data_IF_362846955398
#
_entry.id   IF_362846955398
#
_cell.length_a   1.000
_cell.length_b   1.000
_cell.length_c   1.000
_cell.angle_alpha   90.00
_cell.angle_beta   90.00
_cell.angle_gamma   90.00
#
_symmetry.space_group_name_H-M   'P 1'
#
loop_
_entity.id
_entity.type
_entity.pdbx_description
1 polymer ?
#
# COMPACT_ATOMS: atom_id res chain seq x y z
N UNK A 1 16.87 -1.18 -0.75
CA UNK A 1 17.24 0.49 -0.07
C UNK A 1 16.77 1.35 -0.82
N UNK A 2 15.33 2.19 0.02
CA UNK A 2 14.97 3.49 -0.79
C UNK A 2 15.93 4.00 -1.49
N UNK A 3 15.71 5.24 -2.21
CA UNK A 3 16.31 5.99 -3.36
C UNK A 3 16.67 7.03 -2.33
N UNK A 4 16.52 7.46 -0.77
CA UNK A 4 16.72 8.78 -0.13
C UNK A 4 18.01 7.95 1.22
N UNK A 5 18.26 6.65 1.00
CA UNK A 5 18.90 5.98 1.65
C UNK A 5 18.37 5.27 3.32
N UNK A 6 17.23 5.09 2.92
CA UNK A 6 16.54 4.68 4.34
C UNK A 6 16.76 2.98 4.56
N UNK A 7 16.89 2.62 5.19
CA UNK A 7 16.94 1.22 5.99
C UNK A 7 16.03 0.77 6.02
N UNK A 8 15.48 -0.43 5.94
CA UNK A 8 14.16 -1.62 6.33
C UNK A 8 14.53 -1.13 7.63
N UNK A 9 12.93 -1.40 8.22
CA UNK A 9 12.48 -1.39 9.87
C UNK A 9 13.22 -3.08 10.03
N UNK A 10 12.90 -3.69 9.60
CA UNK A 10 12.68 -5.22 9.73
C UNK A 10 13.92 -5.90 8.96
N UNK A 11 15.23 -5.53 9.79
CA UNK A 11 16.21 -6.24 9.04
C UNK A 11 16.53 -8.35 9.98
N UNK A 12 16.99 -8.57 9.33
CA UNK A 12 17.28 -10.26 9.80
C UNK A 12 17.62 -9.78 11.11
N UNK A 13 18.68 -8.99 11.85
CA UNK A 13 18.74 -9.34 12.96
C UNK A 13 17.20 -8.95 14.05
N UNK A 14 16.45 -8.16 13.23
CA UNK A 14 15.59 -7.82 14.38
C UNK A 14 14.67 -8.57 14.07
N UNK A 15 14.20 -9.71 12.67
CA UNK A 15 13.19 -10.53 13.12
C UNK A 15 14.00 -11.73 13.52
N UNK A 16 15.01 -12.54 14.13
CA UNK A 16 15.46 -13.09 14.69
C UNK A 16 15.37 -13.04 16.19
N UNK A 17 14.95 -11.62 16.19
CA UNK A 17 14.73 -10.78 18.16
C UNK A 17 13.34 -11.01 18.34
N UNK A 18 12.28 -10.90 17.25
CA UNK A 18 10.85 -10.58 17.51
C UNK A 18 9.99 -11.97 18.22
N UNK A 19 9.58 -11.57 18.98
CA UNK A 19 8.96 -12.45 19.79
C UNK A 19 7.22 -12.39 19.37
N UNK A 20 7.19 -12.67 17.90
CA UNK A 20 5.87 -12.65 17.44
C UNK A 20 5.46 -13.99 16.76
N UNK A 21 4.04 -14.48 17.70
CA UNK A 21 3.60 -15.71 16.63
C UNK A 21 3.54 -16.20 15.65
N UNK A 22 3.39 -14.61 15.21
CA UNK A 22 2.46 -14.95 13.40
C UNK A 22 3.87 -14.77 12.62
N UNK A 23 5.24 -14.19 13.03
CA UNK A 23 6.49 -14.49 12.64
C UNK A 23 7.01 -16.00 12.38
N UNK A 24 7.04 -16.27 11.20
CA UNK A 24 7.61 -17.76 10.32
C UNK A 24 8.94 -17.32 9.75
N UNK A 25 9.62 -18.71 9.32
CA UNK A 25 10.43 -18.85 8.64
C UNK A 25 10.62 -20.02 8.18
N UNK A 26 10.79 -20.22 6.63
CA UNK A 26 10.93 -21.75 5.59
C UNK A 26 11.70 -21.43 4.93
N UNK A 27 11.84 -21.79 3.77
CA UNK A 27 12.35 -22.01 2.03
C UNK A 27 12.25 -20.50 1.53
N UNK A 28 11.31 -19.73 2.10
CA UNK A 28 11.30 -18.86 1.14
C UNK A 28 11.59 -17.70 2.01
N UNK A 29 12.42 -18.05 2.99
CA UNK A 29 12.53 -16.56 3.92
C UNK A 29 11.52 -16.17 5.15
N UNK A 30 11.81 -15.32 5.76
CA UNK A 30 10.89 -14.65 7.14
C UNK A 30 9.71 -14.27 6.21
N UNK A 31 8.42 -14.55 7.19
CA UNK A 31 7.23 -14.23 6.45
C UNK A 31 6.33 -13.75 8.02
N UNK A 32 5.01 -13.18 7.82
CA UNK A 32 4.06 -12.37 8.90
C UNK A 32 2.62 -13.62 8.36
N UNK A 33 1.82 -13.95 8.92
CA UNK A 33 0.31 -13.84 8.71
C UNK A 33 -0.21 -12.80 9.22
N UNK A 34 -0.81 -11.75 8.18
CA UNK A 34 -1.18 -10.69 8.35
C UNK A 34 -2.23 -10.36 9.60
N UNK A 35 -2.68 -9.65 10.29
CA UNK A 35 -3.68 -9.28 11.35
C UNK A 35 -4.97 -9.29 10.99
N UNK A 36 -4.77 -8.18 9.52
CA UNK A 36 -6.22 -8.09 8.85
C UNK A 36 -7.00 -9.23 8.07
N UNK A 37 -6.10 -10.02 7.32
CA UNK A 37 -6.07 -10.99 6.37
C UNK A 37 -6.06 -12.85 6.69
N UNK A 38 -5.45 -12.77 8.23
CA UNK A 38 -4.56 -13.88 8.01
C UNK A 38 -4.20 -14.54 7.27
N UNK A 39 -3.12 -13.67 6.46
CA UNK A 39 -2.19 -13.94 4.88
C UNK A 39 -0.79 -14.29 5.35
N UNK A 40 -0.12 -15.27 4.38
CA UNK A 40 0.92 -15.34 4.55
C UNK A 40 1.72 -14.25 3.82
N UNK A 41 2.48 -12.89 4.17
CA UNK A 41 3.22 -12.35 3.65
C UNK A 41 4.51 -12.72 4.01
N UNK A 42 5.50 -12.62 2.50
CA UNK A 42 6.93 -12.26 2.62
C UNK A 42 7.56 -11.21 3.02
N UNK A 43 8.59 -10.81 3.70
CA UNK A 43 8.83 -9.58 4.39
C UNK A 43 9.73 -9.24 3.41
N UNK A 44 10.64 -9.79 2.47
CA UNK A 44 11.23 -9.33 1.95
C UNK A 44 9.72 -8.93 0.54
N UNK A 45 9.03 -9.77 -0.12
CA UNK A 45 8.61 -9.76 -1.01
C UNK A 45 7.96 -8.35 -0.65
N UNK A 46 7.17 -7.97 0.56
CA UNK A 46 6.69 -6.84 0.82
C UNK A 46 7.65 -5.47 1.16
N UNK A 47 8.59 -5.43 1.26
CA UNK A 47 9.94 -4.47 1.03
C UNK A 47 10.24 -4.23 -0.75
N UNK A 48 10.20 -5.35 -1.54
CA UNK A 48 10.32 -5.29 -2.80
C UNK A 48 9.19 -4.18 -3.38
N UNK A 49 8.35 -4.45 -2.85
CA UNK A 49 6.70 -3.82 -3.43
C UNK A 49 6.68 -2.47 -3.08
N UNK A 50 7.33 -1.95 -2.12
CA UNK A 50 7.59 -0.56 -1.73
C UNK A 50 8.62 -0.04 -2.33
N UNK A 51 9.89 -0.75 -2.15
CA UNK A 51 10.87 -0.60 -3.34
C UNK A 51 10.63 0.07 -4.65
N UNK A 52 9.77 -0.66 -5.51
CA UNK A 52 9.09 -0.86 -6.56
C UNK A 52 7.85 0.88 -6.45
N UNK A 53 7.56 0.33 -5.53
CA UNK A 53 6.48 1.57 -5.75
C UNK A 53 6.89 2.96 -5.53
N UNK A 54 8.08 2.92 -4.32
CA UNK A 54 8.76 4.13 -4.50
C UNK A 54 9.82 5.02 -5.82
N UNK A 55 9.66 3.78 -6.12
CA UNK A 55 10.78 4.30 -7.45
C UNK A 55 9.76 4.88 -8.52
N UNK A 56 8.85 4.09 -8.81
CA UNK A 56 7.70 4.83 -9.80
C UNK A 56 6.87 6.69 -9.03
N UNK A 57 6.50 6.56 -7.95
CA UNK A 57 6.71 7.34 -7.44
C UNK A 57 7.37 8.78 -7.60
N UNK A 58 8.59 8.47 -7.34
CA UNK A 58 9.75 9.64 -7.63
C UNK A 58 9.43 9.91 -9.17
N UNK A 59 9.64 8.96 -9.94
CA UNK A 59 9.56 9.36 -11.55
C UNK A 59 8.59 10.10 -11.62
N UNK A 60 6.85 9.42 -11.35
CA UNK A 60 5.85 10.61 -11.48
C UNK A 60 5.85 11.84 -10.33
N UNK A 61 6.71 12.17 -9.88
CA UNK A 61 6.51 12.85 -8.90
C UNK A 61 7.66 14.36 -10.17
N UNK A 62 9.05 13.85 -10.55
CA UNK A 62 10.06 14.42 -11.02
C UNK A 62 9.18 14.53 -12.24
N UNK A 63 8.42 13.82 -13.30
CA UNK A 63 7.49 14.50 -14.20
C UNK A 63 6.45 15.50 -13.86
N UNK A 64 6.30 15.37 -12.61
CA UNK A 64 4.75 16.16 -12.24
C UNK A 64 5.73 17.83 -11.70
N UNK A 65 6.85 17.71 -11.35
CA UNK A 65 7.59 19.18 -11.27
C UNK A 65 8.27 20.00 -12.31
N UNK A 66 8.48 18.83 -13.58
CA UNK A 66 8.57 19.61 -14.51
C UNK A 66 7.26 20.04 -15.34
N UNK A 67 6.48 19.37 -15.86
CA UNK A 67 4.65 19.71 -15.93
C UNK A 67 4.60 21.12 -15.12
N UNK A 68 4.65 21.29 -13.91
CA UNK A 68 4.51 22.44 -13.34
C UNK A 68 5.26 23.89 -13.57
N UNK A 69 6.77 23.95 -13.79
CA UNK A 69 7.28 24.78 -14.03
C UNK A 69 7.58 25.31 -15.68
N UNK A 70 6.92 24.08 -16.13
CA UNK A 70 6.54 24.60 -17.64
C UNK A 70 5.56 25.10 -17.78
N UNK A 71 4.49 25.53 -16.94
CA UNK A 71 3.01 25.31 -17.62
C UNK A 71 2.96 27.19 -16.91
N UNK A 72 2.47 27.76 -17.57
CA UNK A 72 1.97 29.51 -17.33
C UNK A 72 0.99 29.26 -16.39
N UNK A 73 1.20 30.27 -15.15
CA UNK A 73 0.48 30.82 -14.29
C UNK A 73 -1.22 30.82 -15.09
N UNK A 74 -1.58 31.52 -16.19
CA UNK A 74 -2.89 31.48 -16.51
C UNK A 74 -3.18 30.57 -17.19
N UNK A 75 -2.66 29.10 -16.94
CA UNK A 75 -3.46 28.09 -16.58
C UNK A 75 -3.96 27.10 -15.59
N UNK A 76 -4.54 27.76 -14.88
CA UNK A 76 -4.54 27.77 -13.39
C UNK A 76 -5.27 26.50 -13.20
N UNK A 77 -6.28 25.89 -13.75
CA UNK A 77 -6.94 24.40 -14.08
C UNK A 77 -5.79 23.68 -14.26
N UNK A 78 -5.46 23.42 -15.23
CA UNK A 78 -3.99 22.64 -15.22
C UNK A 78 -3.11 22.96 -14.18
N UNK A 79 -2.40 23.39 -13.78
CA UNK A 79 -1.65 23.90 -12.83
C UNK A 79 -2.53 23.02 -11.69
N UNK A 80 -3.60 23.64 -11.19
CA UNK A 80 -4.27 22.52 -9.95
C UNK A 80 -4.50 21.64 -10.26
N UNK A 81 -4.55 20.62 -11.43
CA UNK A 81 -4.56 19.37 -11.44
C UNK A 81 -3.07 18.54 -11.71
N UNK A 82 -2.19 19.32 -11.78
CA UNK A 82 -0.82 19.13 -11.62
C UNK A 82 -0.54 18.68 -9.62
N UNK A 83 -0.59 20.17 -8.98
CA UNK A 83 -0.43 20.39 -8.18
C UNK A 83 -1.27 18.99 -7.12
N UNK A 84 -2.69 18.89 -7.25
CA UNK A 84 -3.45 17.88 -6.94
C UNK A 84 -2.67 16.16 -6.95
N UNK A 85 -2.38 16.05 -7.96
CA UNK A 85 -1.78 14.45 -8.32
C UNK A 85 -0.38 14.58 -7.87
N UNK A 86 0.58 16.19 -7.36
CA UNK A 86 1.70 15.80 -6.63
C UNK A 86 1.47 15.92 -5.29
N UNK A 87 -0.13 16.37 -4.65
CA UNK A 87 0.34 16.20 -3.32
C UNK A 87 -0.41 14.38 -2.89
N UNK A 88 -1.17 13.70 -3.44
CA UNK A 88 -1.44 12.43 -3.83
C UNK A 88 -0.27 11.62 -3.53
N UNK A 89 1.06 11.96 -4.61
CA UNK A 89 1.91 11.42 -4.67
C UNK A 89 2.90 11.68 -3.26
N UNK A 90 2.99 13.03 -3.06
CA UNK A 90 4.09 13.12 -1.60
C UNK A 90 3.15 12.30 -0.74
N UNK A 91 1.65 12.25 -0.55
CA UNK A 91 1.26 11.23 0.94
C UNK A 91 1.25 9.74 0.43
N UNK A 92 1.26 9.44 -0.76
CA UNK A 92 1.93 8.32 -1.02
C UNK A 92 3.52 7.65 0.15
N UNK A 93 4.15 8.65 -1.06
CA UNK A 93 5.64 8.79 -0.68
C UNK A 93 5.90 8.60 1.29
N UNK A 94 5.39 9.92 1.74
CA UNK A 94 5.60 9.68 3.14
C UNK A 94 4.93 8.57 4.11
N UNK A 95 4.23 7.56 3.37
CA UNK A 95 3.81 6.59 3.96
C UNK A 95 4.85 5.38 3.44
N UNK A 96 5.09 5.52 2.06
CA UNK A 96 6.20 4.57 1.79
C UNK A 96 7.57 4.40 3.14
N UNK A 97 7.56 5.65 3.17
CA UNK A 97 8.98 6.00 4.37
C UNK A 97 8.28 5.48 6.05
N UNK A 98 7.24 6.00 6.27
CA UNK A 98 6.98 5.51 7.75
C UNK A 98 6.87 3.69 7.76
N UNK A 99 6.13 3.02 6.73
CA UNK A 99 6.21 1.81 6.83
C UNK A 99 7.29 0.67 6.24
N UNK A 100 8.15 1.70 5.47
CA UNK A 100 9.29 1.27 5.21
C UNK A 100 11.00 1.05 6.84
N UNK A 101 10.41 1.68 7.42
CA UNK A 101 11.30 2.29 8.32
C UNK A 101 11.11 1.71 9.45
N UNK A 102 9.92 1.43 10.14
CA UNK A 102 8.85 0.51 11.09
C UNK A 102 9.66 -0.85 11.33
N UNK A 103 10.21 -0.60 12.30
CA UNK A 103 10.73 -1.79 12.83
C UNK A 103 10.19 -2.40 14.28
N UNK A 104 8.69 -1.27 15.03
CA UNK A 104 8.32 -1.89 16.19
C UNK A 104 7.02 -2.73 15.88
N UNK A 105 6.44 -1.66 15.11
CA UNK A 105 4.74 -2.73 15.30
C UNK A 105 5.08 -3.73 13.75
N UNK A 106 4.88 -5.06 14.27
CA UNK A 106 4.73 -6.68 12.88
C UNK A 106 3.62 -5.95 12.41
N UNK A 107 2.28 -4.83 12.66
CA UNK A 107 1.07 -4.51 11.98
C UNK A 107 1.57 -3.80 10.46
N UNK A 108 2.64 -3.01 10.71
CA UNK A 108 2.90 -2.42 9.25
C UNK A 108 3.40 -3.31 8.06
N UNK A 109 3.46 -4.60 8.10
CA UNK A 109 3.68 -5.36 7.12
C UNK A 109 2.52 -6.40 7.26
N UNK A 110 2.33 -5.59 5.86
CA UNK A 110 0.57 -6.08 5.29
C UNK A 110 0.94 -6.80 3.80
N UNK A 111 -0.08 -6.54 3.19
CA UNK A 111 -0.10 -7.09 2.21
C UNK A 111 -0.36 -5.59 1.19
N UNK A 112 0.47 -5.66 -0.36
CA UNK A 112 0.09 -4.60 -1.04
C UNK A 112 -1.43 -4.14 -0.80
N UNK A 113 -2.60 -5.10 -1.58
CA UNK A 113 -3.68 -4.18 -1.39
C UNK A 113 -3.80 -3.64 0.34
N UNK A 114 -3.59 -4.36 1.14
CA UNK A 114 -4.02 -3.13 2.70
C UNK A 114 -3.07 -2.57 2.38
N UNK A 115 -1.58 -2.24 2.43
CA UNK A 115 -0.90 -1.36 2.18
C UNK A 115 -1.90 0.28 1.01
N UNK A 116 -2.20 -0.17 -0.16
CA UNK A 116 -2.85 0.61 -1.03
C UNK A 116 -4.54 1.23 -0.10
N UNK A 117 -5.25 0.31 0.55
CA UNK A 117 -6.28 1.08 1.45
C UNK A 117 -5.94 1.66 2.23
N UNK A 118 -4.85 1.83 2.77
CA UNK A 118 -4.07 2.61 3.91
C UNK A 118 -3.97 3.87 3.51
N UNK A 119 -3.05 3.72 1.67
CA UNK A 119 -3.22 5.41 1.74
C UNK A 119 -3.96 6.13 0.95
N UNK A 120 -4.95 5.02 0.84
CA UNK A 120 -6.21 5.80 0.08
C UNK A 120 -6.98 6.33 1.47
N UNK A 121 -6.97 6.00 2.46
CA UNK A 121 -7.81 6.25 3.70
C UNK A 121 -6.68 8.04 4.22
N UNK A 122 -5.49 7.23 3.69
CA UNK A 122 -4.45 9.14 4.61
C UNK A 122 -4.72 9.89 3.43
N UNK A 123 -4.86 9.54 1.90
CA UNK A 123 -4.99 10.96 1.17
C UNK A 123 -6.56 11.44 1.35
N UNK A 124 -7.68 10.80 2.10
CA UNK A 124 -8.81 11.35 2.14
C UNK A 124 -8.79 11.91 3.56
N UNK A 125 -8.19 11.96 4.20
CA UNK A 125 -7.70 12.68 5.97
C UNK A 125 -6.90 13.38 5.49
N UNK A 126 -6.42 13.51 4.72
CA UNK A 126 -5.20 14.91 4.25
C UNK A 126 -5.94 16.24 3.26
N UNK A 127 -6.89 15.28 2.58
CA UNK A 127 -7.69 16.39 1.63
C UNK A 127 -8.83 17.33 2.64
N UNK A 128 -9.40 15.97 4.11
CA UNK A 128 -10.46 16.78 4.76
C UNK A 128 -9.35 18.27 5.42
N UNK A 129 -8.32 17.58 6.13
CA UNK A 129 -7.64 18.76 6.83
C UNK A 129 -7.13 19.61 5.84
N UNK A 130 -7.24 19.07 4.49
CA UNK A 130 -6.89 20.58 3.51
C UNK A 130 -8.24 21.24 3.29
N UNK A 131 -8.99 20.84 3.48
CA UNK A 131 -10.60 21.76 3.57
C UNK A 131 -10.64 22.60 4.40
N UNK A 132 -10.32 22.05 5.85
CA UNK A 132 -10.41 22.47 6.91
C UNK A 132 -9.58 23.77 7.14
N UNK A 133 -8.45 23.25 6.34
CA UNK A 133 -7.13 24.73 6.73
C UNK A 133 -6.20 24.89 7.90
N UNK A 134 -6.36 23.06 8.12
CA UNK A 134 -5.56 22.05 9.25
C UNK A 134 -4.09 22.23 9.02
N UNK A 135 -3.92 22.01 7.90
CA UNK A 135 -2.54 22.07 7.07
C UNK A 135 -1.99 23.03 6.22
N UNK A 136 -0.71 23.52 5.87
CA UNK A 136 -0.32 24.49 5.33
C UNK A 136 0.51 23.58 4.03
N UNK A 137 0.15 23.57 2.89
CA UNK A 137 1.34 22.68 1.84
C UNK A 137 1.49 24.05 0.76
N UNK A 138 2.54 23.91 0.25
CA UNK A 138 3.51 24.67 -0.55
C UNK A 138 2.43 24.98 -2.02
N UNK A 139 2.14 23.43 -2.38
CA UNK A 139 1.17 23.24 -3.39
C UNK A 139 -0.36 23.53 -3.54
N UNK A 140 -0.68 24.43 -2.69
CA UNK A 140 -1.88 24.75 -2.28
C UNK A 140 -1.78 26.00 -2.72
N UNK A 141 -2.76 27.12 -3.75
CA UNK A 141 -2.39 28.43 -4.23
C UNK A 141 -3.84 29.18 -3.28
N UNK A 142 -3.62 30.47 -2.89
CA UNK A 142 -4.62 31.04 -2.03
C UNK A 142 -5.99 30.61 -2.31
N UNK A 143 -6.56 30.07 -3.27
CA UNK A 143 -7.74 29.68 -3.49
C UNK A 143 -7.52 28.29 -4.21
N UNK A 144 -8.04 26.90 -2.84
CA UNK A 144 -7.92 25.66 -3.06
C UNK A 144 -8.43 24.74 -4.01
N UNK A 145 -9.85 25.68 -4.43
CA UNK A 145 -10.76 24.76 -4.90
C UNK A 145 -10.59 23.69 -5.90
N UNK A 146 -10.25 24.38 -7.39
CA UNK A 146 -9.67 23.29 -8.17
C UNK A 146 -8.77 22.11 -7.28
N UNK A 147 -7.77 22.21 -6.68
CA UNK A 147 -7.27 21.37 -6.06
C UNK A 147 -7.38 20.68 -5.32
N UNK A 148 -8.61 20.73 -4.38
CA UNK A 148 -9.22 19.83 -3.53
C UNK A 148 -10.22 19.07 -4.55
N UNK A 149 -11.01 19.62 -5.53
CA UNK A 149 -11.80 18.69 -6.29
C UNK A 149 -11.27 18.24 -7.40
N UNK A 150 -9.72 17.95 -7.80
CA UNK A 150 -8.93 16.98 -9.06
C UNK A 150 -8.38 15.95 -7.50
N UNK A 151 -8.40 16.13 -5.80
CA UNK A 151 -7.54 15.30 -5.38
C UNK A 151 -8.76 14.45 -5.05
N UNK A 152 -9.96 14.96 -5.06
CA UNK A 152 -11.16 13.82 -5.17
C UNK A 152 -11.46 12.96 -6.54
N UNK A 153 -11.14 13.90 -7.78
CA UNK A 153 -11.31 12.69 -9.13
C UNK A 153 -10.23 11.89 -9.20
N UNK A 154 -9.08 12.39 -8.95
CA UNK A 154 -8.32 11.49 -9.57
C UNK A 154 -6.85 10.47 -8.25
N UNK A 155 -7.67 10.62 -7.11
CA UNK A 155 -6.66 9.63 -6.10
C UNK A 155 -6.82 8.52 -6.26
N UNK A 156 -7.71 7.76 -6.64
CA UNK A 156 -8.11 6.51 -6.46
C UNK A 156 -7.52 6.00 -7.93
N UNK A 157 -6.94 6.36 -9.21
CA UNK A 157 -6.69 6.34 -10.46
C UNK A 157 -5.42 6.40 -10.35
N UNK A 158 -4.63 7.67 -9.62
CA UNK A 158 -3.56 7.46 -9.56
C UNK A 158 -2.98 7.09 -9.03
N UNK A 159 -3.39 6.48 -7.79
CA UNK A 159 -2.68 5.25 -6.78
C UNK A 159 -2.98 3.81 -7.75
N UNK A 160 -3.94 3.53 -7.98
CA UNK A 160 -3.81 2.30 -9.27
C UNK A 160 -3.13 2.39 -9.78
N UNK A 161 -2.32 3.83 -10.52
CA UNK A 161 -1.73 3.40 -12.09
C UNK A 161 -0.30 3.45 -11.31
N UNK A 162 0.26 4.15 -10.07
CA UNK A 162 1.51 3.69 -9.34
C UNK A 162 1.80 2.30 -8.59
N UNK A 163 0.41 1.71 -8.66
CA UNK A 163 0.57 0.58 -7.67
C UNK A 163 0.38 -0.72 -8.61
N UNK A 164 0.32 -0.45 -9.44
CA UNK A 164 -0.22 -1.14 -11.42
C UNK A 164 -1.04 -2.41 -10.17
N UNK A 165 -2.16 -1.58 -9.82
CA UNK A 165 -3.44 -2.62 -9.04
C UNK A 165 -4.66 -2.29 -10.12
N UNK A 166 -5.50 -3.45 -10.58
CA UNK A 166 -6.30 -3.66 -11.57
C UNK A 166 -7.40 -2.33 -11.07
N UNK A 167 -8.09 -2.03 -12.27
CA UNK A 167 -8.99 -0.69 -11.84
C UNK A 167 -10.01 -1.12 -11.01
N UNK A 168 -10.14 -2.18 -11.35
CA UNK A 168 -11.31 -2.64 -9.66
C UNK A 168 -10.99 -2.57 -8.18
N UNK A 169 -9.82 -2.69 -8.13
CA UNK A 169 -9.26 -2.94 -6.91
C UNK A 169 -9.20 -1.88 -5.59
N UNK A 170 -9.69 -0.92 -5.71
CA UNK A 170 -10.86 0.25 -5.00
C UNK A 170 -11.82 -0.10 -4.88
N UNK A 171 -12.59 -0.89 -5.82
CA UNK A 171 -14.06 -1.18 -5.83
C UNK A 171 -14.69 -2.36 -4.76
N UNK A 172 -15.34 -1.97 -3.48
CA UNK A 172 -16.04 -2.66 -2.28
C UNK A 172 -16.58 -3.79 -3.07
N UNK A 173 -17.20 -4.21 -4.38
CA UNK A 173 -17.64 -5.28 -4.89
C UNK A 173 -16.23 -6.01 -5.48
N UNK A 174 -15.47 -5.63 -5.79
CA UNK A 174 -13.96 -6.34 -5.63
C UNK A 174 -13.33 -7.04 -4.61
N UNK A 175 -13.27 -6.26 -3.51
CA UNK A 175 -12.70 -6.09 -2.57
C UNK A 175 -12.96 -7.44 -1.58
N UNK A 176 -14.35 -7.45 -1.57
CA UNK A 176 -15.16 -8.62 -1.31
C UNK A 176 -14.92 -9.79 -1.99
N UNK A 177 -15.64 -9.78 -3.61
CA UNK A 177 -15.35 -10.55 -4.31
C UNK A 177 -13.70 -11.60 -4.06
N UNK A 178 -12.01 -10.59 -4.10
CA UNK A 178 -11.25 -10.95 -3.54
C UNK A 178 -11.36 -12.09 -2.24
N UNK A 179 -11.60 -11.01 -1.32
CA UNK A 179 -11.35 -11.54 0.35
C UNK A 179 -12.70 -13.10 0.53
N UNK A 180 -14.03 -13.26 -0.59
CA UNK A 180 -14.56 -14.66 -0.95
C UNK A 180 -13.60 -15.25 -1.56
N UNK A 181 -13.28 -14.99 -2.81
CA UNK A 181 -12.25 -16.07 -2.98
C UNK A 181 -10.85 -16.81 -2.31
N UNK A 182 -10.23 -15.65 -1.77
CA UNK A 182 -9.41 -16.14 -0.51
C UNK A 182 -10.09 -17.30 0.72
N UNK A 183 -11.37 -16.83 1.09
CA UNK A 183 -11.80 -17.56 2.26
C UNK A 183 -11.94 -18.75 1.03
N UNK A 184 -12.68 -19.21 0.39
CA UNK A 184 -12.86 -19.91 -0.55
C UNK A 184 -11.74 -20.87 -1.02
N UNK A 185 -10.84 -20.24 -1.10
CA UNK A 185 -9.10 -21.62 -1.43
C UNK A 185 -8.48 -22.05 0.07
N UNK A 186 -8.80 -21.00 1.02
CA UNK A 186 -8.55 -21.77 2.73
C UNK A 186 -9.31 -22.75 3.48
N UNK A 187 -11.03 -22.51 2.37
CA UNK A 187 -11.76 -23.71 2.93
C UNK A 187 -11.28 -24.73 2.52
N UNK A 188 -10.93 -24.57 0.99
CA UNK A 188 -10.41 -26.14 0.09
C UNK A 188 -9.07 -26.56 0.80
N UNK A 189 -8.46 -25.58 0.68
CA UNK A 189 -7.09 -26.05 1.80
C UNK A 189 -7.54 -26.97 3.09
N UNK A 190 -8.22 -26.60 3.96
CA UNK A 190 -8.63 -27.43 4.78
C UNK A 190 -9.30 -28.86 4.28
N UNK A 191 -10.37 -28.35 3.63
CA UNK A 191 -10.87 -29.98 3.44
C UNK A 191 -9.89 -31.12 2.72
N UNK A 192 -9.52 -30.41 1.66
CA UNK A 192 -8.21 -30.90 1.50
C UNK A 192 -6.83 -31.85 2.46
N UNK A 193 -6.63 -31.04 3.61
CA UNK A 193 -6.00 -31.50 4.60
C UNK A 193 -6.91 -32.36 5.52
N UNK A 194 -7.99 -32.53 5.90
CA UNK A 194 -8.89 -33.71 6.95
C UNK A 194 -9.25 -34.59 5.89
N UNK A 195 -9.39 -34.21 4.35
CA UNK A 195 -9.68 -35.77 3.68
C UNK A 195 -8.16 -36.61 3.32
N UNK A 196 -6.97 -35.60 3.54
CA UNK A 196 -5.95 -36.59 3.64
C UNK A 196 -5.17 -37.43 4.80
N UNK A 197 -5.78 -36.78 6.22
CA UNK A 197 -6.06 -37.20 7.39
C UNK A 197 -7.05 -38.21 7.91
N UNK A 198 -7.93 -37.95 6.53
CA UNK A 198 -8.88 -39.52 6.85
C UNK A 198 -8.95 -40.56 5.82
N UNK A 199 -7.78 -40.29 4.75
CA UNK A 199 -7.56 -41.46 3.96
C UNK A 199 -6.10 -41.50 4.88
N UNK A 200 -5.04 -41.46 5.88
CA UNK A 200 -4.21 -41.98 6.11
C UNK A 200 -4.56 -42.68 7.16
N UNK A 201 -5.34 -42.10 8.29
CA UNK A 201 -6.47 -43.16 9.18
C UNK A 201 -7.48 -44.22 8.75
N UNK A 202 -7.47 -44.33 7.57
CA UNK A 202 -8.26 -45.25 6.68
C UNK A 202 -6.80 -46.89 6.60
N UNK A 203 -5.96 -46.02 6.06
CA UNK A 203 -5.09 -46.78 5.42
C UNK A 203 -4.13 -47.29 6.85
N UNK A 204 -3.96 -46.71 7.83
CA UNK A 204 -3.44 -47.53 9.24
C UNK A 204 -4.70 -48.29 10.17
N UNK A 205 -5.50 -48.84 9.25
CA UNK A 205 -6.77 -49.03 9.89
C UNK A 205 -7.06 -50.92 9.39
N UNK A 206 -5.66 -51.05 8.56
CA UNK A 206 -5.63 -51.98 7.58
C UNK A 206 -4.47 -53.22 7.90
#
# INVERSE_FOLDING_TARGET
>A
MLSNGLERGFTEGVLKRIKDPRVGKDAGGYFIYTTSENIKVYIDSYYEFLEKTEKRALEELGNLNKKIAATSEDYEETLAFYRAKKIIIGQLLKNIYHYYTDSVSTTSLMTPWCFGTVVLEKVEIYRDKLSKGLVRDEDIPEYPFYVLQYIDEIYKKTLLDIFEFPEKAFSMRWQYTELLKRYSKVLSNVTNSLQNVLMMIKSYGR
#
